data_IF_377155731370
#
_entry.id   IF_377155731370
#
_cell.length_a   1.000
_cell.length_b   1.000
_cell.length_c   1.000
_cell.angle_alpha   90.00
_cell.angle_beta   90.00
_cell.angle_gamma   90.00
#
_symmetry.space_group_name_H-M   'P 1'
#
loop_
_entity.id
_entity.type
_entity.pdbx_description
1 polymer ?
#
# COMPACT_ATOMS: atom_id res chain seq x y z
N UNK A 1 61.47 7.24 -21.82
CA UNK A 1 61.02 7.85 -20.78
C UNK A 1 59.60 7.17 -20.37
N UNK A 2 59.28 6.45 -19.62
CA UNK A 2 57.82 5.65 -19.38
C UNK A 2 57.43 6.31 -18.02
N UNK A 3 56.23 7.01 -18.80
CA UNK A 3 55.44 7.43 -17.22
C UNK A 3 55.08 6.67 -16.49
N UNK A 4 54.67 7.07 -14.87
CA UNK A 4 54.53 5.91 -14.08
C UNK A 4 52.81 6.22 -13.89
N UNK A 5 52.19 4.77 -14.49
CA UNK A 5 51.12 4.27 -13.83
C UNK A 5 50.38 4.70 -12.32
N UNK A 6 49.39 5.60 -12.38
CA UNK A 6 48.68 6.06 -11.38
C UNK A 6 47.94 4.58 -10.99
N UNK A 7 48.48 4.41 -9.76
CA UNK A 7 47.60 3.47 -9.20
C UNK A 7 46.83 3.72 -8.54
N UNK A 8 45.48 3.50 -9.07
CA UNK A 8 44.15 3.55 -8.13
C UNK A 8 43.83 3.08 -6.82
N UNK A 9 43.99 4.37 -5.65
CA UNK A 9 44.30 3.05 -4.29
C UNK A 9 42.80 3.41 -3.99
N UNK A 10 42.46 1.94 -3.92
CA UNK A 10 41.37 1.48 -3.42
C UNK A 10 41.23 2.04 -1.93
N UNK A 11 40.42 3.41 -1.68
CA UNK A 11 39.80 3.80 -0.73
C UNK A 11 39.06 3.08 -0.24
N UNK A 12 39.24 2.83 0.87
CA UNK A 12 38.34 1.45 2.05
C UNK A 12 36.97 2.69 2.25
N UNK A 13 35.48 2.57 1.91
CA UNK A 13 34.56 2.94 1.97
C UNK A 13 33.82 2.78 3.17
N UNK A 14 33.61 3.83 4.36
CA UNK A 14 33.36 3.58 5.39
C UNK A 14 31.87 2.87 5.62
N UNK A 15 31.52 2.13 6.48
CA UNK A 15 30.04 1.28 6.44
C UNK A 15 28.58 2.36 6.23
N UNK A 16 28.69 3.60 6.63
CA UNK A 16 28.23 4.55 6.61
C UNK A 16 27.84 5.05 5.11
N UNK A 17 29.33 5.17 4.31
CA UNK A 17 29.06 5.06 2.81
C UNK A 17 28.72 4.16 2.22
N UNK A 18 28.50 2.89 2.74
CA UNK A 18 27.99 1.56 1.61
C UNK A 18 26.39 1.58 1.79
N UNK A 19 26.39 1.89 3.81
CA UNK A 19 24.56 2.38 3.68
C UNK A 19 24.02 3.42 3.01
N UNK A 20 24.79 4.41 2.71
CA UNK A 20 23.82 5.62 1.95
C UNK A 20 23.53 5.30 0.49
N UNK A 21 24.84 4.45 0.03
CA UNK A 21 24.47 3.97 -1.43
C UNK A 21 23.35 2.86 -1.45
N UNK A 22 23.51 1.76 -0.67
CA UNK A 22 22.55 0.74 -0.23
C UNK A 22 20.96 1.22 -0.69
N UNK A 23 20.76 2.70 0.36
CA UNK A 23 19.25 3.36 0.19
C UNK A 23 19.25 4.04 -0.99
N UNK A 24 20.18 3.84 -1.86
CA UNK A 24 20.07 5.08 -3.11
C UNK A 24 19.25 3.88 -4.24
N UNK A 25 18.96 4.64 -5.60
CA UNK A 25 18.65 3.81 -6.76
C UNK A 25 16.90 3.76 -6.75
N UNK A 26 16.06 3.66 -7.71
CA UNK A 26 14.88 3.40 -8.10
C UNK A 26 14.50 1.55 -8.37
N UNK A 27 13.55 1.33 -8.03
CA UNK A 27 13.07 0.13 -7.81
C UNK A 27 12.22 -0.36 -9.42
N UNK A 28 13.03 -1.31 -9.82
CA UNK A 28 12.28 -1.72 -11.41
C UNK A 28 10.88 -2.70 -11.24
N UNK A 29 10.19 -2.14 -11.43
CA UNK A 29 8.47 -2.56 -11.09
C UNK A 29 7.74 -2.92 -12.32
N UNK A 30 7.60 -3.87 -12.91
CA UNK A 30 7.38 -4.53 -13.77
C UNK A 30 5.63 -4.64 -14.26
N UNK A 31 5.19 -3.94 -13.05
CA UNK A 31 3.64 -3.69 -12.48
C UNK A 31 3.16 -2.49 -13.47
N UNK A 32 3.93 -1.24 -13.93
CA UNK A 32 3.60 -0.33 -14.29
C UNK A 32 3.26 0.01 -15.97
N UNK A 33 3.28 -0.69 -16.78
CA UNK A 33 3.05 -0.86 -17.54
C UNK A 33 1.91 -1.52 -18.68
N UNK A 34 1.10 -0.51 -18.89
CA UNK A 34 -0.24 -1.53 -19.15
C UNK A 34 0.32 -2.17 -20.56
N UNK A 35 -0.88 -3.17 -20.60
CA UNK A 35 -0.78 -3.99 -22.57
C UNK A 35 -0.89 -2.83 -23.84
N UNK A 36 -1.58 -1.80 -23.34
CA UNK A 36 -1.68 -0.84 -24.21
C UNK A 36 -0.28 -0.05 -24.47
N UNK A 37 0.47 -0.06 -23.65
CA UNK A 37 2.13 0.66 -23.76
C UNK A 37 3.03 -0.61 -24.49
N UNK A 38 3.03 -1.65 -24.10
CA UNK A 38 4.27 -2.51 -24.87
C UNK A 38 3.99 -2.61 -26.51
N UNK A 39 2.20 -2.78 -26.89
CA UNK A 39 1.65 -2.59 -28.26
C UNK A 39 1.68 -1.18 -28.82
N UNK A 40 1.98 -0.29 -27.76
CA UNK A 40 2.25 1.41 -28.30
C UNK A 40 3.06 1.78 -28.32
N UNK A 41 4.14 1.84 -28.01
CA UNK A 41 5.42 2.11 -27.51
C UNK A 41 6.13 1.76 -29.00
N UNK A 42 6.99 2.97 -28.86
CA UNK A 42 7.06 3.39 -30.31
C UNK A 42 8.12 2.06 -30.75
N UNK A 43 8.33 1.11 -31.31
CA UNK A 43 8.49 0.10 -30.97
C UNK A 43 10.66 0.30 -31.86
N UNK A 44 11.02 1.41 -32.78
CA UNK A 44 11.93 1.78 -32.39
C UNK A 44 12.62 2.50 -31.79
N UNK A 45 12.23 2.76 -30.79
CA UNK A 45 13.11 2.97 -29.62
C UNK A 45 13.76 2.01 -28.40
N UNK A 46 12.65 0.92 -28.30
CA UNK A 46 12.92 -0.09 -27.67
C UNK A 46 13.32 -0.87 -28.25
N UNK A 47 13.81 -1.25 -29.59
CA UNK A 47 13.94 -2.06 -30.01
C UNK A 47 15.53 -2.48 -30.22
N UNK A 48 16.43 -1.22 -30.15
CA UNK A 48 17.81 -1.12 -29.75
C UNK A 48 18.39 -1.86 -28.22
N UNK A 49 17.18 -1.69 -27.03
CA UNK A 49 17.47 -2.05 -25.88
C UNK A 49 16.86 -3.56 -25.80
N UNK A 50 16.02 -3.85 -26.78
CA UNK A 50 15.47 -5.28 -26.86
C UNK A 50 16.78 -6.55 -27.45
N UNK A 51 17.30 -5.43 -28.32
CA UNK A 51 18.59 -6.68 -29.10
C UNK A 51 19.39 -7.30 -28.25
N UNK A 52 19.67 -6.56 -26.95
CA UNK A 52 20.70 -7.09 -26.07
C UNK A 52 20.14 -8.06 -25.60
N UNK A 53 18.96 -8.39 -25.22
CA UNK A 53 18.25 -9.57 -24.60
C UNK A 53 18.82 -10.81 -25.57
N UNK A 54 18.87 -12.04 -24.74
CA UNK A 54 19.29 -13.25 -25.40
C UNK A 54 17.72 -14.22 -26.29
N UNK A 55 18.23 -14.26 -27.51
CA UNK A 55 17.19 -14.85 -28.40
C UNK A 55 15.96 -15.55 -28.09
N UNK A 56 16.62 -16.81 -27.25
CA UNK A 56 16.06 -17.85 -26.28
C UNK A 56 14.83 -17.23 -25.62
N UNK A 57 15.05 -16.04 -25.18
CA UNK A 57 14.09 -14.85 -24.15
C UNK A 57 13.01 -14.35 -25.30
N UNK A 58 12.98 -14.53 -26.28
CA UNK A 58 12.23 -13.63 -27.29
C UNK A 58 11.84 -14.46 -28.66
N UNK A 59 12.16 -15.72 -28.51
CA UNK A 59 11.82 -16.65 -29.59
C UNK A 59 10.66 -18.11 -29.11
N UNK A 60 10.90 -18.76 -29.50
CA UNK A 60 10.23 -19.71 -29.78
C UNK A 60 8.45 -19.96 -29.45
N UNK A 61 8.07 -21.11 -29.23
CA UNK A 61 6.51 -21.23 -29.12
C UNK A 61 6.09 -20.13 -28.09
N UNK A 62 5.19 -18.93 -28.54
CA UNK A 62 4.67 -17.86 -27.81
C UNK A 62 5.55 -16.92 -27.68
N UNK A 63 6.80 -16.87 -28.65
CA UNK A 63 7.17 -15.59 -28.97
C UNK A 63 6.76 -14.83 -29.10
N UNK A 64 5.72 -13.98 -29.51
CA UNK A 64 4.69 -12.47 -29.25
C UNK A 64 4.32 -12.67 -27.62
N UNK A 65 4.56 -13.15 -27.00
CA UNK A 65 3.75 -13.12 -25.30
C UNK A 65 5.30 -12.45 -24.62
N UNK A 66 6.56 -13.80 -24.99
CA UNK A 66 7.91 -13.39 -24.54
C UNK A 66 8.32 -12.29 -24.99
N UNK A 67 7.81 -11.66 -26.08
CA UNK A 67 8.64 -10.40 -26.91
C UNK A 67 7.44 -8.95 -26.25
N UNK A 68 6.44 -9.62 -25.84
CA UNK A 68 5.41 -8.48 -25.03
C UNK A 68 5.72 -8.49 -23.81
N UNK A 69 6.37 -9.18 -22.91
CA UNK A 69 7.08 -9.20 -21.40
C UNK A 69 8.34 -8.46 -21.67
N UNK A 70 9.18 -9.05 -22.11
CA UNK A 70 10.56 -8.27 -22.67
C UNK A 70 10.25 -7.04 -22.46
N UNK A 71 9.44 -6.27 -23.85
CA UNK A 71 9.08 -5.10 -24.01
C UNK A 71 8.79 -4.53 -22.59
N UNK A 72 7.63 -5.27 -21.68
CA UNK A 72 6.68 -4.56 -20.51
C UNK A 72 8.46 -4.16 -19.53
N UNK A 73 9.14 -5.31 -19.33
CA UNK A 73 10.35 -5.08 -18.34
C UNK A 73 11.60 -4.09 -18.61
N UNK A 74 11.76 -4.13 -20.02
CA UNK A 74 12.76 -3.47 -20.22
C UNK A 74 12.68 -1.78 -20.80
N UNK A 75 11.35 -1.92 -20.66
CA UNK A 75 10.38 0.20 -20.38
C UNK A 75 10.38 0.23 -19.22
N UNK A 76 9.80 -0.76 -18.05
CA UNK A 76 10.26 -0.09 -16.61
C UNK A 76 11.75 -0.34 -16.30
N UNK A 77 12.65 -0.54 -16.59
CA UNK A 77 14.15 -0.30 -16.53
C UNK A 77 14.66 0.74 -17.22
N UNK A 78 14.62 1.10 -18.43
CA UNK A 78 14.44 1.93 -19.04
C UNK A 78 14.51 3.40 -18.04
N UNK A 79 13.04 3.43 -17.50
CA UNK A 79 12.28 4.63 -17.00
C UNK A 79 13.19 4.46 -15.75
N UNK A 80 13.12 3.31 -15.07
CA UNK A 80 14.24 3.72 -13.69
C UNK A 80 15.66 3.92 -13.79
N UNK A 81 16.38 3.40 -14.49
CA UNK A 81 17.26 4.15 -15.13
C UNK A 81 17.50 6.14 -15.41
N UNK A 82 16.20 6.26 -16.17
CA UNK A 82 16.26 7.99 -16.46
C UNK A 82 15.53 8.87 -15.45
N UNK A 83 14.64 7.91 -14.64
CA UNK A 83 14.24 8.71 -13.32
C UNK A 83 15.21 8.98 -11.92
N UNK A 84 16.40 7.77 -12.01
CA UNK A 84 17.27 7.45 -11.22
C UNK A 84 18.52 8.98 -11.09
N UNK A 85 18.69 9.45 -9.67
CA UNK A 85 19.39 10.78 -9.39
C UNK A 85 20.71 10.12 -9.22
N UNK A 86 21.11 8.83 -9.43
CA UNK A 86 22.34 8.19 -9.19
C UNK A 86 22.69 6.93 -10.10
N UNK A 87 21.53 6.68 -11.45
CA UNK A 87 21.69 5.51 -12.48
C UNK A 87 21.59 4.32 -11.44
N UNK A 88 21.47 4.18 -10.80
CA UNK A 88 21.26 3.08 -9.48
C UNK A 88 19.39 2.43 -9.98
N UNK A 89 19.90 0.87 -9.87
CA UNK A 89 18.32 0.41 -10.30
C UNK A 89 18.86 -0.94 -9.09
N UNK A 90 17.27 -1.30 -8.88
CA UNK A 90 17.24 -2.69 -7.74
C UNK A 90 16.05 -3.37 -8.01
N UNK A 91 15.58 -4.72 -7.84
CA UNK A 91 14.87 -5.31 -7.74
C UNK A 91 14.57 -6.30 -6.84
N UNK A 92 13.62 -7.14 -6.31
CA UNK A 92 12.97 -7.83 -5.48
C UNK A 92 13.30 -8.97 -6.00
N UNK A 93 13.68 -10.08 -5.47
CA UNK A 93 13.69 -11.66 -6.09
C UNK A 93 12.87 -11.97 -4.84
N UNK A 94 12.10 -11.86 -4.28
CA UNK A 94 10.78 -12.49 -3.61
C UNK A 94 9.95 -12.68 -4.25
N UNK A 95 9.55 -14.03 -4.92
CA UNK A 95 8.40 -14.38 -5.16
C UNK A 95 7.00 -13.75 -4.78
N UNK A 96 6.70 -13.43 -3.50
CA UNK A 96 5.73 -13.40 -2.96
C UNK A 96 5.62 -11.57 -2.83
N UNK A 97 6.54 -11.07 -3.36
CA UNK A 97 6.64 -9.23 -3.90
C UNK A 97 5.92 -9.18 -5.51
N UNK A 98 5.81 -10.62 -5.97
CA UNK A 98 5.03 -10.58 -7.21
C UNK A 98 3.47 -11.31 -7.26
N UNK A 99 2.61 -10.43 -6.96
CA UNK A 99 1.25 -10.90 -7.13
C UNK A 99 0.65 -11.00 -8.33
N UNK A 100 0.45 -12.63 -8.96
CA UNK A 100 0.26 -12.57 -10.48
C UNK A 100 -1.11 -11.91 -10.29
N UNK A 101 -2.04 -11.29 -9.38
CA UNK A 101 -2.71 -10.20 -10.18
C UNK A 101 -2.50 -8.77 -10.22
N UNK A 102 -1.30 -8.49 -9.49
CA UNK A 102 -1.16 -6.72 -9.61
C UNK A 102 -0.28 -6.76 -10.61
N UNK A 103 0.93 -8.13 -11.58
CA UNK A 103 1.75 -7.80 -12.61
C UNK A 103 1.63 -8.50 -13.60
N UNK A 104 1.82 -8.01 -14.69
CA UNK A 104 1.59 -8.52 -16.27
C UNK A 104 2.91 -9.50 -16.68
N UNK A 105 3.94 -9.09 -16.06
CA UNK A 105 4.86 -10.08 -16.32
C UNK A 105 5.19 -10.78 -14.43
N UNK A 106 5.15 -12.44 -14.56
CA UNK A 106 4.73 -12.55 -13.16
C UNK A 106 6.81 -12.68 -13.32
N UNK A 107 6.87 -13.06 -11.47
CA UNK A 107 8.09 -13.35 -11.05
C UNK A 107 9.29 -14.18 -11.65
N UNK A 108 9.05 -15.63 -12.49
CA UNK A 108 9.76 -16.20 -13.46
C UNK A 108 10.46 -15.41 -14.22
N UNK A 109 8.95 -14.77 -15.22
CA UNK A 109 9.29 -14.13 -16.31
C UNK A 109 10.64 -12.62 -16.29
N UNK A 110 9.99 -12.12 -15.75
CA UNK A 110 10.72 -11.01 -15.20
C UNK A 110 12.17 -11.55 -14.34
N UNK A 111 12.32 -12.08 -13.72
CA UNK A 111 13.60 -12.84 -12.79
C UNK A 111 14.58 -13.17 -14.19
N UNK A 112 13.77 -13.77 -14.67
CA UNK A 112 15.02 -14.66 -15.86
C UNK A 112 15.47 -13.22 -16.99
N UNK A 113 14.65 -12.35 -17.22
CA UNK A 113 15.16 -11.11 -18.15
C UNK A 113 16.01 -10.51 -17.46
N UNK A 114 15.95 -9.96 -16.20
CA UNK A 114 16.73 -9.30 -15.66
C UNK A 114 18.35 -9.91 -15.06
N UNK A 115 18.08 -11.68 -15.10
CA UNK A 115 19.38 -12.44 -14.77
C UNK A 115 19.88 -12.34 -16.32
N UNK A 116 19.63 -12.80 -17.61
CA UNK A 116 19.78 -12.47 -19.14
C UNK A 116 20.48 -11.00 -18.94
N UNK A 117 20.23 -9.84 -18.36
CA UNK A 117 20.89 -8.62 -18.34
C UNK A 117 22.12 -8.64 -17.31
N UNK A 118 22.24 -9.25 -16.37
CA UNK A 118 23.44 -9.82 -15.42
C UNK A 118 24.27 -10.63 -15.62
N UNK A 119 23.62 -11.23 -16.32
CA UNK A 119 24.86 -12.54 -17.09
C UNK A 119 25.38 -12.12 -18.32
N UNK A 120 25.36 -11.24 -19.12
CA UNK A 120 25.47 -10.44 -20.41
C UNK A 120 26.51 -8.95 -19.70
N UNK A 121 25.84 -8.60 -18.92
CA UNK A 121 27.17 -7.65 -18.09
C UNK A 121 26.29 -6.45 -18.41
N UNK A 122 24.80 -6.42 -18.70
CA UNK A 122 24.51 -5.40 -19.03
C UNK A 122 23.54 -4.02 -17.72
N UNK A 123 24.14 -5.13 -16.70
CA UNK A 123 23.66 -4.64 -15.26
C UNK A 123 24.59 -5.05 -14.16
N UNK A 124 25.19 -4.21 -13.70
CA UNK A 124 26.94 -5.16 -13.07
C UNK A 124 26.54 -4.68 -11.17
N UNK A 125 26.23 -5.85 -10.49
CA UNK A 125 26.37 -5.35 -9.40
C UNK A 125 27.29 -4.60 -8.67
N UNK A 126 26.83 -3.72 -8.03
CA UNK A 126 27.29 -2.80 -7.04
C UNK A 126 27.19 -2.89 -5.46
N UNK A 127 26.22 -3.68 -4.90
CA UNK A 127 26.27 -3.79 -3.90
C UNK A 127 26.97 -5.10 -3.33
N UNK A 128 27.46 -5.10 -1.93
CA UNK A 128 28.01 -6.36 -1.32
C UNK A 128 26.97 -7.95 -1.03
N UNK A 129 27.52 -8.36 -1.26
CA UNK A 129 25.90 -9.83 -0.81
C UNK A 129 26.54 -9.67 0.44
N UNK A 130 27.52 -9.72 0.87
CA UNK A 130 27.70 -10.19 2.96
C UNK A 130 26.73 -9.44 3.48
N UNK A 131 26.60 -8.11 2.91
CA UNK A 131 25.89 -6.92 3.25
C UNK A 131 24.67 -6.89 3.83
N UNK A 132 23.46 -7.31 2.78
CA UNK A 132 22.57 -8.09 2.25
C UNK A 132 21.72 -8.93 3.10
N UNK A 133 22.50 -9.44 3.71
CA UNK A 133 21.61 -10.39 4.71
C UNK A 133 21.25 -9.72 6.28
N UNK A 134 22.44 -8.99 6.33
CA UNK A 134 22.03 -8.50 7.94
C UNK A 134 20.68 -7.74 7.61
N UNK A 135 20.69 -6.74 6.38
CA UNK A 135 19.65 -5.23 6.42
C UNK A 135 18.63 -5.61 5.24
N UNK A 136 18.13 -7.11 5.05
CA UNK A 136 16.93 -7.70 4.18
C UNK A 136 17.02 -6.70 2.83
N UNK A 137 18.10 -5.87 2.43
CA UNK A 137 18.60 -5.08 1.47
C UNK A 137 18.38 -5.50 -0.15
N UNK A 138 17.63 -5.41 -0.93
CA UNK A 138 16.99 -5.65 -2.33
C UNK A 138 19.04 -5.10 -3.19
N UNK A 139 19.37 -6.14 -3.50
CA UNK A 139 20.84 -5.73 -4.62
C UNK A 139 20.80 -4.47 -5.09
N UNK A 140 21.64 -3.79 -5.52
CA UNK A 140 21.54 -2.87 -6.34
C UNK A 140 22.62 -2.84 -7.82
N UNK A 141 22.19 -2.70 -8.75
CA UNK A 141 22.76 -2.81 -9.78
C UNK A 141 22.79 -1.56 -10.94
N UNK A 142 23.95 -1.10 -11.38
CA UNK A 142 24.77 -0.48 -12.66
C UNK A 142 24.16 -0.25 -13.83
N UNK A 143 23.91 0.14 -14.81
CA UNK A 143 23.29 -0.03 -16.05
C UNK A 143 25.43 -0.09 -16.35
N UNK A 144 25.47 -1.06 -17.75
CA UNK A 144 26.76 -0.91 -18.51
C UNK A 144 26.64 0.31 -19.06
N UNK A 145 28.01 1.57 -19.66
CA UNK A 145 27.85 1.90 -20.55
C UNK A 145 27.25 1.38 -21.71
N UNK A 146 27.42 0.35 -22.25
CA UNK A 146 27.02 -0.40 -23.65
C UNK A 146 25.00 0.03 -23.32
N UNK A 147 24.71 -0.73 -22.51
CA UNK A 147 23.30 -0.27 -21.72
C UNK A 147 22.83 1.30 -22.27
N UNK A 148 23.41 2.05 -21.38
CA UNK A 148 23.23 3.06 -21.46
C UNK A 148 23.47 4.21 -22.58
N UNK A 149 24.17 3.54 -23.94
CA UNK A 149 24.78 3.94 -25.08
C UNK A 149 22.78 3.38 -25.83
N UNK A 150 22.36 2.52 -25.65
CA UNK A 150 20.96 2.22 -26.21
C UNK A 150 20.02 2.66 -26.26
N UNK A 151 19.69 3.50 -24.99
CA UNK A 151 18.99 4.66 -24.26
C UNK A 151 18.99 5.64 -24.79
N UNK A 152 17.80 6.01 -25.58
CA UNK A 152 18.54 7.52 -26.14
C UNK A 152 18.61 8.67 -25.57
N UNK A 153 19.06 9.95 -25.84
CA UNK A 153 19.25 11.13 -25.03
C UNK A 153 18.44 11.63 -24.75
N UNK A 154 19.01 12.46 -23.59
CA UNK A 154 18.12 12.56 -22.37
C UNK A 154 16.98 13.56 -22.00
N UNK A 155 16.69 14.24 -23.35
CA UNK A 155 16.18 15.38 -23.35
C UNK A 155 15.28 15.61 -24.16
N UNK A 156 15.28 15.32 -25.32
CA UNK A 156 14.02 15.52 -26.41
C UNK A 156 13.84 14.16 -26.47
N UNK A 157 14.35 13.16 -26.56
CA UNK A 157 13.54 11.67 -26.98
C UNK A 157 12.99 11.55 -25.54
N UNK A 158 13.07 11.50 -24.36
CA UNK A 158 12.23 11.42 -22.86
C UNK A 158 10.20 12.14 -23.61
N UNK A 159 10.39 13.32 -23.87
CA UNK A 159 9.66 13.89 -24.03
C UNK A 159 8.41 13.08 -25.45
N UNK A 160 9.27 12.51 -26.00
CA UNK A 160 8.55 11.41 -27.15
C UNK A 160 8.43 10.47 -26.82
N UNK A 161 8.87 9.58 -25.48
CA UNK A 161 8.95 8.73 -24.94
C UNK A 161 7.57 8.67 -23.96
N UNK A 162 7.76 10.02 -23.61
CA UNK A 162 6.71 10.73 -22.43
C UNK A 162 5.35 10.65 -23.09
N UNK A 163 5.40 11.06 -24.84
CA UNK A 163 4.50 11.43 -25.99
C UNK A 163 4.01 10.20 -26.49
N UNK A 164 4.99 8.93 -26.47
CA UNK A 164 4.36 7.62 -26.73
C UNK A 164 3.83 6.92 -26.13
N UNK A 165 3.92 7.52 -24.40
CA UNK A 165 3.71 6.86 -23.78
C UNK A 165 2.13 7.51 -22.79
N UNK A 166 1.47 7.78 -23.78
CA UNK A 166 0.14 7.95 -24.13
C UNK A 166 -0.67 8.42 -22.77
N UNK A 167 -0.22 7.40 -21.62
CA UNK A 167 -0.79 7.75 -20.29
C UNK A 167 0.24 6.84 -19.26
N UNK A 168 0.28 8.03 -18.55
CA UNK A 168 0.91 7.59 -17.22
C UNK A 168 -0.14 7.27 -16.39
N UNK A 169 0.27 5.74 -16.07
CA UNK A 169 -0.71 5.22 -15.59
C UNK A 169 -1.73 5.62 -14.20
N UNK A 170 -0.82 6.68 -13.60
CA UNK A 170 -1.57 7.72 -12.80
C UNK A 170 -2.24 8.82 -13.36
N UNK A 171 -2.25 9.24 -14.46
CA UNK A 171 -3.06 9.83 -15.02
C UNK A 171 -4.59 9.08 -15.67
N UNK A 172 -4.35 7.84 -15.63
CA UNK A 172 -5.91 7.05 -15.95
C UNK A 172 -6.16 6.76 -14.63
N UNK A 173 -7.18 7.41 -14.22
CA UNK A 173 -8.32 7.52 -13.33
C UNK A 173 -9.12 6.02 -13.20
N UNK A 174 -8.94 5.47 -14.56
CA UNK A 174 -9.65 4.10 -14.76
C UNK A 174 -8.83 2.75 -14.27
N UNK A 175 -7.74 3.22 -14.21
CA UNK A 175 -6.57 1.87 -13.93
C UNK A 175 -6.40 1.82 -12.67
N UNK A 176 -6.86 0.33 -12.61
CA UNK A 176 -6.86 -0.40 -11.85
C UNK A 176 -7.60 0.38 -10.40
N UNK A 177 -8.67 0.26 -10.19
CA UNK A 177 -9.25 1.36 -8.80
C UNK A 177 -9.17 -0.01 -8.41
N UNK A 178 -9.13 -1.21 -8.13
CA UNK A 178 -9.77 -2.18 -6.61
C UNK A 178 -8.43 -3.15 -7.61
N UNK A 179 -7.75 -3.32 -5.62
CA UNK A 179 -7.21 -4.69 -5.80
C UNK A 179 -7.87 -5.79 -4.89
N UNK A 180 -7.51 -6.79 -5.50
CA UNK A 180 -8.28 -7.91 -4.33
C UNK A 180 -6.93 -9.09 -4.28
N UNK A 181 -6.92 -9.26 -2.93
CA UNK A 181 -6.20 -10.84 -3.11
C UNK A 181 -6.97 -11.71 -1.91
N UNK A 182 -6.70 -13.16 -2.30
CA UNK A 182 -6.97 -14.09 -1.21
C UNK A 182 -6.35 -13.96 -0.05
N UNK A 183 -7.49 -13.99 0.87
CA UNK A 183 -7.27 -13.98 2.25
C UNK A 183 -6.46 -15.74 2.97
N UNK A 184 -5.35 -15.33 2.78
CA UNK A 184 -5.20 -16.72 3.41
C UNK A 184 -5.09 -16.83 4.95
N UNK A 185 -5.84 -18.23 4.78
CA UNK A 185 -6.46 -18.40 6.33
C UNK A 185 -5.11 -18.25 7.35
N UNK A 186 -5.19 -17.94 8.38
CA UNK A 186 -4.39 -18.42 9.95
C UNK A 186 -4.18 -20.00 10.11
N UNK A 187 -2.96 -20.08 10.87
CA UNK A 187 -3.24 -21.61 11.54
C UNK A 187 -4.38 -22.37 12.61
N UNK A 188 -4.56 -21.02 13.06
CA UNK A 188 -6.00 -20.97 14.41
C UNK A 188 -7.28 -20.67 12.96
N UNK A 189 -7.64 -20.17 12.61
CA UNK A 189 -8.63 -19.90 11.77
C UNK A 189 -9.18 -21.27 10.99
N UNK A 190 -8.16 -22.21 10.56
CA UNK A 190 -8.39 -23.19 9.81
C UNK A 190 -8.12 -24.06 11.23
N UNK A 191 -7.85 -24.74 12.13
CA UNK A 191 -8.21 -25.40 13.11
C UNK A 191 -9.71 -25.14 13.91
N UNK A 192 -10.28 -23.86 13.51
CA UNK A 192 -11.41 -23.54 14.72
C UNK A 192 -12.38 -23.82 13.39
N UNK A 193 -12.28 -24.03 12.13
CA UNK A 193 -13.18 -25.23 11.18
C UNK A 193 -14.26 -23.84 10.91
N UNK A 194 -13.90 -22.46 10.65
CA UNK A 194 -14.23 -21.38 10.78
C UNK A 194 -14.91 -20.95 9.34
N UNK A 195 -15.92 -21.40 8.69
CA UNK A 195 -15.71 -21.13 7.07
C UNK A 195 -17.03 -20.06 7.17
N UNK A 196 -16.13 -18.64 6.77
CA UNK A 196 -16.94 -17.93 6.34
C UNK A 196 -17.25 -18.07 5.12
N UNK A 197 -18.34 -18.69 4.61
CA UNK A 197 -19.43 -19.08 3.23
C UNK A 197 -19.73 -17.50 2.89
N UNK A 198 -18.74 -16.53 2.35
CA UNK A 198 -19.24 -15.45 1.30
C UNK A 198 -19.37 -16.19 -0.37
N UNK A 199 -21.06 -15.51 -0.47
CA UNK A 199 -21.41 -15.52 -2.01
C UNK A 199 -20.13 -15.08 -2.87
N UNK A 200 -19.71 -15.73 -4.02
CA UNK A 200 -18.71 -15.20 -4.87
C UNK A 200 -19.25 -14.07 -5.23
N UNK A 201 -18.65 -12.89 -5.29
CA UNK A 201 -19.81 -11.50 -5.66
C UNK A 201 -19.45 -11.47 -7.42
N UNK A 202 -20.92 -10.55 -8.05
CA UNK A 202 -20.69 -10.88 -9.12
C UNK A 202 -19.66 -9.79 -10.14
N UNK A 203 -19.48 -10.42 -11.27
CA UNK A 203 -18.85 -9.18 -11.96
C UNK A 203 -19.38 -7.34 -12.24
N UNK A 204 -21.26 -7.60 -11.86
CA UNK A 204 -21.38 -6.77 -11.60
C UNK A 204 -21.65 -5.68 -10.46
N UNK A 205 -21.53 -6.59 -8.94
CA UNK A 205 -21.30 -5.88 -7.93
C UNK A 205 -19.23 -5.42 -8.02
N UNK A 206 -18.64 -6.07 -8.37
CA UNK A 206 -17.23 -5.75 -8.74
C UNK A 206 -17.11 -4.36 -9.94
N UNK A 207 -17.92 -4.47 -10.63
CA UNK A 207 -17.60 -3.33 -11.64
C UNK A 207 -18.11 -1.94 -10.47
N UNK A 208 -19.22 -2.29 -10.00
CA UNK A 208 -20.17 -1.31 -8.82
C UNK A 208 -18.97 -0.11 -8.29
N UNK A 209 -18.30 -1.17 -7.78
CA UNK A 209 -17.37 -0.88 -6.69
C UNK A 209 -16.14 -0.21 -7.53
N UNK A 210 -15.69 -0.22 -8.46
CA UNK A 210 -14.33 -0.02 -9.56
C UNK A 210 -15.10 1.63 -9.92
N UNK A 211 -16.32 1.52 -10.14
CA UNK A 211 -17.08 2.65 -11.05
C UNK A 211 -16.79 3.74 -9.63
N UNK A 212 -17.19 3.28 -8.45
CA UNK A 212 -16.97 4.30 -7.13
C UNK A 212 -15.82 4.48 -6.97
N UNK A 213 -15.03 3.83 -7.11
CA UNK A 213 -13.22 4.63 -6.71
C UNK A 213 -13.16 5.25 -8.07
N UNK A 214 -13.18 5.21 -9.36
CA UNK A 214 -13.01 5.92 -10.33
C UNK A 214 -14.11 7.61 -10.11
N UNK A 215 -14.83 7.19 -9.65
CA UNK A 215 -15.57 8.58 -9.23
C UNK A 215 -14.98 9.46 -8.09
N UNK A 216 -14.67 8.63 -7.13
CA UNK A 216 -13.73 9.57 -6.35
C UNK A 216 -12.99 10.04 -6.83
N UNK A 217 -11.65 9.27 -7.47
CA UNK A 217 -10.22 9.72 -8.45
C UNK A 217 -10.62 11.22 -9.15
N UNK A 218 -11.84 11.22 -10.18
CA UNK A 218 -12.13 12.21 -10.48
C UNK A 218 -12.65 13.79 -9.93
N UNK A 219 -13.18 13.00 -8.96
CA UNK A 219 -13.50 14.33 -8.02
C UNK A 219 -12.57 15.21 -7.13
N UNK A 220 -11.11 14.04 -6.87
CA UNK A 220 -9.90 14.55 -6.11
C UNK A 220 -8.66 14.59 -7.10
N UNK A 221 -9.41 14.79 -8.61
CA UNK A 221 -8.13 15.44 -9.16
C UNK A 221 -8.75 16.52 -9.74
N UNK A 222 -9.51 16.99 -9.17
CA UNK A 222 -9.88 18.59 -9.39
C UNK A 222 -9.56 19.11 -8.24
N UNK A 223 -8.39 18.27 -7.57
CA UNK A 223 -7.63 19.54 -5.95
C UNK A 223 -6.63 19.28 -6.79
N UNK A 224 -5.32 20.13 -5.83
CA UNK A 224 -4.43 20.06 -5.89
C UNK A 224 -3.55 19.29 -4.29
N UNK A 225 -2.57 18.26 -4.68
CA UNK A 225 -2.22 17.70 -3.22
C UNK A 225 -0.59 17.94 -3.82
N UNK A 226 0.16 18.54 -2.98
CA UNK A 226 1.47 18.41 -2.85
C UNK A 226 2.10 18.45 -1.41
N UNK A 227 3.70 18.14 -1.23
CA UNK A 227 3.98 17.64 -0.30
C UNK A 227 4.13 16.46 0.12
N UNK A 228 3.75 15.69 -0.91
CA UNK A 228 3.86 13.81 -0.82
C UNK A 228 5.41 13.74 -0.73
N UNK A 229 5.75 12.67 0.19
CA UNK A 229 7.02 12.04 0.21
C UNK A 229 6.90 10.65 0.64
N UNK A 230 7.87 10.52 -0.37
CA UNK A 230 7.95 8.62 -0.41
C UNK A 230 9.28 8.17 -0.03
N UNK A 231 9.24 7.60 0.82
CA UNK A 231 10.95 7.00 0.85
C UNK A 231 12.00 8.35 0.99
N UNK A 232 11.79 9.47 1.44
CA UNK A 232 12.53 10.18 1.06
C UNK A 232 12.56 11.36 0.17
N UNK A 233 11.68 11.24 -1.14
CA UNK A 233 11.39 11.68 -2.04
C UNK A 233 10.31 12.44 -2.37
N UNK A 234 10.28 13.39 -3.14
CA UNK A 234 8.92 13.85 -3.52
C UNK A 234 8.11 13.32 -4.39
N UNK A 235 7.12 12.62 -4.28
CA UNK A 235 6.51 12.00 -5.30
C UNK A 235 5.09 13.19 -5.59
N UNK A 236 3.93 12.67 -6.54
CA UNK A 236 3.02 12.47 -6.82
C UNK A 236 1.78 11.76 -5.93
N UNK A 237 0.54 12.60 -6.29
CA UNK A 237 -0.46 11.70 -4.89
C UNK A 237 -0.93 10.41 -6.75
N UNK A 238 -0.42 9.29 -5.81
CA UNK A 238 -0.64 8.00 -6.75
C UNK A 238 -2.38 8.00 -7.04
N UNK A 239 -3.14 7.30 -7.92
CA UNK A 239 -4.52 7.20 -7.67
C UNK A 239 -5.11 6.24 -6.70
N UNK A 240 -5.78 6.84 -5.81
CA UNK A 240 -6.46 5.89 -4.99
C UNK A 240 -7.11 4.44 -5.05
N UNK A 241 -6.48 3.75 -4.65
CA UNK A 241 -6.93 2.14 -4.51
C UNK A 241 -7.50 1.43 -3.40
N UNK A 242 -8.66 0.73 -3.75
CA UNK A 242 -9.15 0.06 -2.94
C UNK A 242 -8.60 -1.28 -2.55
N UNK A 243 -8.58 -2.00 -1.29
CA UNK A 243 -8.17 -3.18 -1.67
C UNK A 243 -9.08 -4.24 -0.67
N UNK A 244 -9.61 -5.23 -1.30
CA UNK A 244 -10.21 -5.99 -1.14
C UNK A 244 -9.90 -7.71 -0.91
N UNK A 245 -10.11 -8.22 0.48
CA UNK A 245 -9.67 -10.00 0.55
C UNK A 245 -10.61 -10.57 0.67
N UNK A 246 -10.13 -12.01 -0.15
CA UNK A 246 -11.38 -12.63 -0.43
C UNK A 246 -12.70 -12.63 -0.90
N UNK A 247 -12.90 -11.14 -0.81
CA UNK A 247 -14.47 -11.06 -1.09
C UNK A 247 -14.27 -9.42 -0.75
N UNK A 248 -15.67 -8.71 -1.65
CA UNK A 248 -16.06 -7.63 -1.96
C UNK A 248 -16.41 -6.79 -0.86
N UNK A 249 -17.07 -7.23 0.04
CA UNK A 249 -17.44 -7.11 2.06
C UNK A 249 -16.45 -7.32 2.81
N UNK A 250 -14.91 -7.54 2.44
CA UNK A 250 -13.99 -7.85 3.20
C UNK A 250 -12.89 -6.72 3.16
N UNK A 251 -12.44 -6.30 4.01
CA UNK A 251 -11.16 -5.00 4.22
C UNK A 251 -11.71 -3.92 3.18
N UNK A 252 -11.61 -3.62 2.14
CA UNK A 252 -12.35 -2.86 1.42
C UNK A 252 -11.39 -1.53 1.62
N UNK A 253 -10.79 -1.59 2.01
CA UNK A 253 -9.73 -0.35 2.83
C UNK A 253 -9.23 0.81 1.89
N UNK A 254 -9.19 2.05 1.87
CA UNK A 254 -8.00 2.85 0.42
C UNK A 254 -7.11 3.03 0.81
N UNK A 255 -6.27 2.78 -0.38
CA UNK A 255 -4.96 3.12 0.14
C UNK A 255 -4.16 4.12 -0.37
N UNK A 256 -3.12 4.95 -0.55
CA UNK A 256 -2.45 5.76 -1.09
C UNK A 256 -1.45 6.16 -0.71
N UNK A 257 0.08 6.48 -1.53
CA UNK A 257 1.18 7.10 -0.97
C UNK A 257 1.35 7.57 0.51
N UNK A 258 0.34 8.78 0.47
CA UNK A 258 0.14 9.72 1.67
C UNK A 258 0.27 8.67 3.22
N UNK A 259 0.07 7.48 3.35
CA UNK A 259 -0.01 6.74 3.76
C UNK A 259 1.22 5.95 4.51
N UNK A 260 2.20 6.07 3.90
CA UNK A 260 3.65 6.24 4.22
C UNK A 260 4.25 6.78 4.45
N UNK A 261 3.87 8.18 4.78
CA UNK A 261 3.92 9.34 5.25
C UNK A 261 3.85 8.82 6.87
N UNK A 262 4.93 9.34 7.68
CA UNK A 262 4.75 9.42 9.46
C UNK A 262 3.84 10.28 9.45
N UNK A 263 2.59 10.06 10.24
CA UNK A 263 1.84 11.79 11.27
C UNK A 263 2.19 12.76 11.10
N UNK A 264 3.76 13.10 12.17
CA UNK A 264 3.89 14.47 11.78
C UNK A 264 4.42 15.08 10.27
N UNK A 265 5.17 14.29 10.02
CA UNK A 265 5.73 14.56 8.31
C UNK A 265 4.14 15.14 7.39
N UNK A 266 3.25 14.24 7.76
CA UNK A 266 2.26 14.84 7.02
C UNK A 266 1.49 15.87 7.22
N UNK A 267 1.41 15.89 8.48
CA UNK A 267 0.53 17.40 8.98
C UNK A 267 1.86 18.55 9.14
N UNK A 268 2.90 17.97 8.76
CA UNK A 268 4.15 19.59 8.68
C UNK A 268 4.05 19.73 6.86
N UNK A 269 3.73 18.90 6.28
CA UNK A 269 4.60 19.30 4.68
C UNK A 269 3.39 19.29 3.72
N UNK A 270 2.36 18.20 4.18
CA UNK A 270 1.15 17.96 3.06
C UNK A 270 0.08 19.36 2.74
N UNK A 271 -0.02 19.75 1.42
CA UNK A 271 -1.18 20.61 1.47
C UNK A 271 -2.04 19.74 0.38
N UNK A 272 -3.32 20.91 0.69
CA UNK A 272 -5.02 20.58 -0.32
C UNK A 272 -4.81 21.53 -0.91
N UNK A 273 -4.77 22.35 -1.66
CA UNK A 273 -5.17 23.41 -2.96
C UNK A 273 -4.56 24.42 -2.01
N UNK A 274 -2.84 24.06 -1.90
CA UNK A 274 -2.11 25.15 -1.53
C UNK A 274 -2.67 25.50 0.56
N UNK A 275 -3.29 24.97 0.90
CA UNK A 275 -3.59 25.20 2.60
C UNK A 275 -2.74 23.84 3.59
N UNK A 276 -2.38 24.13 4.33
CA UNK A 276 -2.23 23.60 5.75
C UNK A 276 -3.01 22.43 6.00
N UNK A 277 -3.25 21.15 6.24
CA UNK A 277 -3.83 20.09 6.39
C UNK A 277 -3.89 19.77 8.26
N UNK A 278 -5.24 19.10 8.31
CA UNK A 278 -5.49 18.49 9.48
C UNK A 278 -5.82 17.04 9.45
N UNK A 279 -5.72 16.05 10.22
CA UNK A 279 -6.05 14.89 10.11
C UNK A 279 -7.22 14.54 11.35
N UNK A 280 -8.33 14.00 11.19
CA UNK A 280 -9.66 13.73 11.67
C UNK A 280 -9.95 12.69 11.92
N UNK A 281 -9.67 11.89 13.09
CA UNK A 281 -10.00 10.53 13.13
C UNK A 281 -11.15 9.90 13.99
N UNK A 282 -11.75 8.72 13.22
CA UNK A 282 -13.18 8.45 13.61
C UNK A 282 -12.88 7.49 15.12
N UNK A 283 -13.41 8.59 15.62
CA UNK A 283 -13.36 8.03 17.37
C UNK A 283 -14.14 6.69 17.57
N UNK A 284 -13.33 6.16 17.85
CA UNK A 284 -13.74 4.51 18.37
C UNK A 284 -14.23 3.68 16.87
N UNK A 285 -13.66 3.71 15.96
CA UNK A 285 -14.42 3.43 14.58
C UNK A 285 -14.77 1.98 14.58
N UNK A 286 -14.31 1.38 14.83
CA UNK A 286 -14.55 -0.13 14.99
C UNK A 286 -15.80 0.15 16.02
N UNK A 287 -15.78 0.34 17.57
CA UNK A 287 -16.64 -0.10 18.24
C UNK A 287 -18.03 0.78 17.44
N UNK A 288 -17.93 1.52 16.70
CA UNK A 288 -19.00 2.62 16.58
C UNK A 288 -19.52 2.59 15.42
N UNK A 289 -19.05 1.53 14.40
CA UNK A 289 -20.04 0.59 13.32
C UNK A 289 -20.19 -0.53 13.86
N UNK A 290 -19.72 -1.21 14.86
CA UNK A 290 -20.28 -2.41 15.50
C UNK A 290 -21.86 -2.08 16.37
N UNK A 291 -21.96 -0.98 16.88
CA UNK A 291 -22.82 -0.30 17.78
C UNK A 291 -23.93 -0.18 16.16
N UNK A 292 -23.76 0.56 15.10
CA UNK A 292 -24.27 0.97 14.49
C UNK A 292 -25.32 -0.16 13.63
N UNK A 293 -24.69 -1.43 13.61
CA UNK A 293 -24.85 -2.73 13.40
C UNK A 293 -25.96 -3.45 14.40
N UNK A 294 -25.66 -3.22 15.58
CA UNK A 294 -26.07 -3.57 17.16
C UNK A 294 -27.78 -3.33 17.02
N UNK A 295 -27.85 -1.94 17.00
CA UNK A 295 -29.02 -1.15 17.06
C UNK A 295 -29.76 -1.31 15.89
N UNK A 296 -30.88 -1.69 15.46
CA UNK A 296 -31.75 -1.60 15.04
C UNK A 296 -32.19 0.08 14.24
N UNK A 297 -32.48 0.37 12.47
CA UNK A 297 -32.08 1.36 12.23
C UNK A 297 -32.56 2.52 12.99
N UNK A 298 -34.15 2.67 13.47
CA UNK A 298 -35.06 3.68 14.21
C UNK A 298 -34.26 4.23 15.50
N UNK A 299 -33.37 3.58 16.00
CA UNK A 299 -32.78 4.99 17.02
C UNK A 299 -31.54 4.73 16.76
N UNK A 300 -30.94 5.40 15.99
CA UNK A 300 -29.87 5.75 15.40
C UNK A 300 -30.04 7.75 15.65
N UNK A 301 -31.21 8.45 15.89
CA UNK A 301 -31.19 9.59 15.79
C UNK A 301 -30.66 10.43 16.32
N UNK A 302 -30.06 10.21 17.61
CA UNK A 302 -29.71 11.38 18.56
C UNK A 302 -28.10 10.64 19.11
N UNK A 303 -27.45 11.33 18.12
CA UNK A 303 -25.81 10.54 18.09
C UNK A 303 -24.75 11.89 18.22
N UNK A 304 -24.36 12.15 19.18
CA UNK A 304 -22.74 13.04 19.55
C UNK A 304 -21.91 12.08 19.61
N UNK A 305 -20.80 12.77 19.29
CA UNK A 305 -19.40 11.36 18.80
C UNK A 305 -19.30 10.55 20.30
N UNK A 306 -19.49 9.69 20.24
CA UNK A 306 -19.45 8.40 21.45
C UNK A 306 -17.91 7.65 21.67
N UNK A 307 -17.25 7.97 22.60
CA UNK A 307 -15.88 7.28 22.91
C UNK A 307 -16.07 6.00 23.83
N UNK A 308 -16.75 4.84 22.76
CA UNK A 308 -16.72 3.60 23.36
C UNK A 308 -15.57 3.22 24.13
N UNK A 309 -14.35 3.14 24.44
CA UNK A 309 -13.01 3.00 24.96
C UNK A 309 -13.18 3.30 26.31
N UNK A 310 -13.68 4.89 26.02
CA UNK A 310 -13.34 5.51 27.51
C UNK A 310 -14.78 5.27 28.29
N UNK A 311 -16.23 5.08 28.11
CA UNK A 311 -17.19 4.63 28.03
C UNK A 311 -16.85 3.00 29.59
N UNK A 312 -15.81 2.17 28.67
CA UNK A 312 -15.38 1.05 29.52
C UNK A 312 -14.42 1.15 30.48
N UNK A 313 -13.46 2.38 30.61
CA UNK A 313 -12.82 3.12 31.25
C UNK A 313 -13.78 4.09 32.40
N UNK A 314 -14.96 4.32 32.34
CA UNK A 314 -15.74 4.85 33.49
C UNK A 314 -16.65 3.81 33.85
N UNK A 315 -17.06 2.70 33.49
CA UNK A 315 -17.49 1.18 33.97
C UNK A 315 -16.07 0.60 34.94
N UNK A 316 -14.68 0.89 35.17
CA UNK A 316 -13.70 0.00 35.43
C UNK A 316 -12.72 1.38 35.34
N UNK A 317 -12.47 2.43 36.30
CA UNK A 317 -11.42 3.59 36.18
C UNK A 317 -10.07 3.29 36.65
N UNK A 318 -9.65 2.08 37.00
CA UNK A 318 -8.38 1.28 37.13
C UNK A 318 -7.60 0.86 35.61
N UNK A 319 -8.50 0.80 34.50
CA UNK A 319 -8.47 0.55 33.37
C UNK A 319 -7.96 1.53 32.56
N UNK A 320 -6.61 1.44 31.43
CA UNK A 320 -6.28 2.88 30.57
C UNK A 320 -7.15 2.36 28.93
N UNK A 321 -7.57 3.43 28.48
CA UNK A 321 -8.26 3.66 27.34
C UNK A 321 -7.34 2.31 26.56
N UNK A 322 -5.61 2.91 26.36
CA UNK A 322 -5.06 2.00 25.52
C UNK A 322 -5.53 0.53 26.28
N UNK A 323 -5.63 0.04 27.22
CA UNK A 323 -5.86 -0.88 27.46
C UNK A 323 -6.93 -1.68 27.13
N UNK A 324 -8.14 -1.12 27.07
CA UNK A 324 -9.32 -1.38 26.56
C UNK A 324 -9.44 -1.39 24.94
N UNK A 325 -8.72 -0.87 24.17
CA UNK A 325 -7.99 -1.01 22.58
C UNK A 325 -7.41 -2.13 22.55
N UNK A 326 -6.88 -2.91 23.38
CA UNK A 326 -5.70 -3.75 23.19
C UNK A 326 -6.68 -5.20 23.42
N UNK A 327 -7.51 -5.09 24.92
CA UNK A 327 -8.52 -6.04 24.76
C UNK A 327 -9.76 -6.14 23.79
N UNK A 328 -10.32 -5.34 23.17
CA UNK A 328 -10.85 -5.38 22.19
C UNK A 328 -10.21 -5.98 20.67
N UNK A 329 -9.44 -5.11 20.33
CA UNK A 329 -8.91 -5.60 19.32
C UNK A 329 -8.28 -7.01 19.40
N UNK A 330 -8.04 -7.57 20.43
CA UNK A 330 -7.62 -9.31 20.78
C UNK A 330 -9.34 -9.97 20.86
N UNK A 331 -10.39 -9.44 20.97
CA UNK A 331 -11.53 -10.05 20.94
C UNK A 331 -12.47 -9.98 19.81
N UNK A 332 -11.77 -8.85 19.16
CA UNK A 332 -12.10 -9.15 17.39
C UNK A 332 -10.88 -10.36 16.45
N UNK A 333 -10.08 -10.40 17.00
CA UNK A 333 -9.15 -11.36 16.27
C UNK A 333 -9.72 -13.10 17.15
N UNK A 334 -10.30 -13.14 17.84
CA UNK A 334 -11.02 -14.32 18.63
C UNK A 334 -12.35 -14.61 18.31
N UNK A 335 -12.76 -13.58 17.37
CA UNK A 335 -14.28 -13.52 17.53
C UNK A 335 -15.22 -13.72 18.76
N UNK A 336 -14.44 -13.41 20.12
CA UNK A 336 -15.24 -13.21 20.85
C UNK A 336 -14.72 -12.99 22.38
N UNK A 337 -15.32 -12.08 23.37
CA UNK A 337 -14.71 -11.70 24.78
C UNK A 337 -15.31 -13.29 25.48
N UNK A 338 -15.03 -14.39 25.13
CA UNK A 338 -14.92 -15.26 26.03
C UNK A 338 -14.03 -15.93 26.56
N UNK A 339 -12.63 -15.82 26.39
CA UNK A 339 -10.97 -15.92 27.04
C UNK A 339 -11.32 -16.30 28.42
N UNK A 340 -11.08 -17.32 29.08
CA UNK A 340 -10.64 -17.92 30.39
C UNK A 340 -9.96 -16.68 31.59
N UNK A 341 -9.12 -16.15 30.11
CA UNK A 341 -8.12 -15.52 31.20
C UNK A 341 -7.59 -14.33 30.34
N UNK A 342 -7.14 -13.41 30.49
CA UNK A 342 -6.67 -12.27 29.86
C UNK A 342 -5.72 -12.66 28.80
N UNK A 343 -6.04 -11.93 27.57
CA UNK A 343 -5.42 -11.34 26.30
C UNK A 343 -3.85 -12.03 26.45
N UNK A 344 -3.13 -12.65 25.70
CA UNK A 344 -1.87 -12.60 25.51
C UNK A 344 -1.32 -10.71 25.30
N UNK A 345 -2.31 -10.41 24.21
CA UNK A 345 -1.81 -8.94 24.04
C UNK A 345 -1.96 -8.19 25.47
N UNK A 346 -3.11 -8.41 26.36
CA UNK A 346 -2.77 -7.57 27.33
C UNK A 346 -2.31 -7.83 28.62
N UNK A 347 -1.68 -8.79 28.51
CA UNK A 347 -0.54 -9.39 29.73
C UNK A 347 1.05 -8.70 28.99
N UNK A 348 0.89 -8.98 27.93
CA UNK A 348 2.34 -8.12 27.08
C UNK A 348 2.10 -6.70 27.50
N UNK A 349 1.59 -5.98 26.88
CA UNK A 349 1.72 -4.33 26.31
C UNK A 349 0.97 -3.45 28.03
N UNK A 350 0.06 -4.01 28.74
CA UNK A 350 -0.42 -3.34 30.01
C UNK A 350 -0.33 -5.26 31.05
N UNK A 351 0.90 -5.32 31.27
CA UNK A 351 1.24 -6.08 32.69
C UNK A 351 0.80 -5.92 34.01
N UNK A 352 0.90 -4.66 34.09
CA UNK A 352 0.47 -4.01 35.52
C UNK A 352 -1.32 -4.59 35.53
N UNK A 353 -2.01 -4.16 34.88
CA UNK A 353 -3.59 -4.15 34.38
C UNK A 353 -3.91 -5.80 34.82
N UNK A 354 -3.22 -6.49 34.06
CA UNK A 354 -2.86 -8.20 33.72
C UNK A 354 -2.84 -8.69 35.42
N UNK A 355 -1.73 -7.73 35.99
CA UNK A 355 -1.54 -8.39 37.33
C UNK A 355 -2.73 -8.14 38.18
N UNK A 356 -3.00 -6.77 38.50
CA UNK A 356 -4.09 -6.43 39.46
C UNK A 356 -5.74 -6.52 39.17
N UNK A 357 -6.19 -6.34 37.69
CA UNK A 357 -7.22 -6.81 37.44
C UNK A 357 -7.96 -8.13 37.89
N UNK A 358 -8.95 -8.61 38.36
CA UNK A 358 -9.35 -9.94 37.68
C UNK A 358 -9.92 -10.10 36.51
N UNK A 359 -9.96 -10.68 35.59
CA UNK A 359 -10.34 -11.11 33.99
C UNK A 359 -11.61 -11.18 33.88
N UNK A 360 -12.11 -11.26 35.12
CA UNK A 360 -14.15 -11.34 34.87
C UNK A 360 -14.65 -10.01 34.99
N UNK A 361 -13.90 -9.05 35.99
CA UNK A 361 -14.61 -7.65 36.67
C UNK A 361 -14.20 -7.20 35.01
N UNK A 362 -12.94 -7.17 34.09
CA UNK A 362 -12.66 -6.39 32.78
C UNK A 362 -13.64 -7.17 32.26
N UNK A 363 -14.18 -8.25 32.07
CA UNK A 363 -15.16 -8.27 30.81
C UNK A 363 -16.24 -7.90 31.51
N UNK A 364 -16.59 -8.20 32.50
CA UNK A 364 -17.99 -6.73 33.21
C UNK A 364 -17.93 -5.83 32.54
N UNK A 365 -17.23 -5.35 32.54
CA UNK A 365 -16.25 -3.56 32.06
C UNK A 365 -17.02 -3.85 30.87
N UNK A 366 -16.38 -4.41 30.22
CA UNK A 366 -16.73 -4.35 28.70
C UNK A 366 -17.74 -4.41 28.25
N UNK A 367 -18.24 -5.19 28.62
CA UNK A 367 -19.97 -5.80 28.08
C UNK A 367 -20.95 -4.35 28.77
N UNK A 368 -20.55 -3.89 29.73
CA UNK A 368 -21.11 -2.59 29.87
C UNK A 368 -20.86 -1.67 29.40
N UNK A 369 -19.75 -1.27 29.34
CA UNK A 369 -19.68 0.13 28.60
C UNK A 369 -19.39 -0.12 27.11
N UNK A 370 -19.36 -1.19 26.61
CA UNK A 370 -19.44 -1.48 25.13
C UNK A 370 -20.14 -2.60 25.02
N UNK A 371 -21.62 -2.60 25.11
CA UNK A 371 -22.53 -3.51 24.92
C UNK A 371 -22.55 -4.24 23.71
N UNK A 372 -22.41 -3.81 22.43
CA UNK A 372 -22.37 -4.38 21.20
C UNK A 372 -21.05 -5.26 20.42
N UNK A 373 -20.36 -5.32 21.85
CA UNK A 373 -19.34 -6.27 21.90
C UNK A 373 -19.67 -7.67 21.65
N UNK A 374 -20.62 -7.94 22.16
CA UNK A 374 -21.45 -9.35 22.48
C UNK A 374 -22.16 -10.11 20.89
N UNK A 375 -21.67 -8.95 20.15
CA UNK A 375 -22.23 -9.18 18.72
C UNK A 375 -21.10 -10.32 18.01
N UNK A 376 -19.83 -10.10 17.88
CA UNK A 376 -19.10 -10.89 17.97
C UNK A 376 -19.45 -12.45 17.38
N UNK A 377 -19.95 -12.56 18.77
CA UNK A 377 -20.51 -14.40 18.98
C UNK A 377 -22.11 -14.62 18.02
N UNK A 378 -22.71 -13.75 17.67
CA UNK A 378 -24.02 -13.78 17.36
C UNK A 378 -23.73 -13.71 15.85
N UNK A 379 -22.71 -12.68 15.26
CA UNK A 379 -23.69 -12.87 14.09
C UNK A 379 -22.03 -13.06 13.10
N UNK A 380 -21.30 -14.12 13.54
CA UNK A 380 -19.96 -14.26 12.77
C UNK A 380 -19.33 -13.15 11.89
N UNK A 381 -19.35 -12.28 12.80
CA UNK A 381 -18.76 -10.59 12.36
C UNK A 381 -17.01 -10.89 12.71
N UNK A 382 -16.30 -10.86 11.41
CA UNK A 382 -14.93 -10.65 11.59
C UNK A 382 -14.27 -9.19 11.30
N UNK A 383 -13.18 -8.83 11.88
CA UNK A 383 -12.40 -7.51 11.56
C UNK A 383 -12.55 -7.14 10.21
N UNK A 384 -12.56 -8.54 8.97
CA UNK A 384 -12.07 -7.85 7.91
C UNK A 384 -13.53 -7.40 7.14
N UNK A 385 -14.92 -8.21 7.76
CA UNK A 385 -16.23 -6.87 7.38
C UNK A 385 -15.88 -5.84 8.13
N UNK A 386 -15.95 -5.85 9.57
CA UNK A 386 -16.22 -4.23 10.12
C UNK A 386 -14.92 -3.77 9.19
N UNK A 387 -13.70 -3.54 8.75
CA UNK A 387 -12.84 -2.62 8.17
C UNK A 387 -13.76 -2.70 7.00
N UNK A 388 -14.55 -3.63 6.27
CA UNK A 388 -15.28 -2.93 5.37
C UNK A 388 -16.05 -2.02 5.28
N UNK A 389 -16.83 -2.14 6.29
CA UNK A 389 -17.77 -1.09 7.04
C UNK A 389 -17.49 0.27 7.65
N UNK A 390 -16.44 0.24 7.96
CA UNK A 390 -15.34 1.63 8.14
C UNK A 390 -15.46 2.01 6.76
N UNK A 391 -14.33 1.71 6.04
CA UNK A 391 -14.09 2.17 4.21
C UNK A 391 -15.70 2.46 3.89
N UNK A 392 -16.54 2.25 4.55
CA UNK A 392 -17.93 2.10 3.43
C UNK A 392 -18.64 3.75 3.90
N UNK A 393 -18.40 4.25 5.40
CA UNK A 393 -18.16 5.56 6.15
C UNK A 393 -17.51 6.66 5.49
N UNK A 394 -15.98 6.01 5.66
CA UNK A 394 -15.23 7.17 4.93
C UNK A 394 -15.08 7.09 3.28
N UNK A 395 -15.88 6.15 2.65
CA UNK A 395 -16.25 6.83 1.26
C UNK A 395 -17.32 7.34 1.06
N UNK A 396 -18.31 7.52 2.29
CA UNK A 396 -19.30 8.24 1.72
C UNK A 396 -18.94 9.77 2.18
N UNK A 397 -17.69 9.71 3.31
CA UNK A 397 -17.87 10.95 3.52
C UNK A 397 -16.80 11.91 2.98
N UNK A 398 -16.07 10.67 2.10
CA UNK A 398 -15.03 11.38 1.34
C UNK A 398 -15.88 12.14 0.16
N UNK A 399 -16.64 11.34 -0.55
CA UNK A 399 -18.16 11.79 -1.50
C UNK A 399 -18.68 12.89 -1.37
N UNK A 400 -19.21 12.96 0.33
CA UNK A 400 -19.72 14.24 0.69
C UNK A 400 -18.67 15.49 1.11
N UNK A 401 -17.65 15.14 0.97
CA UNK A 401 -16.46 16.32 1.13
C UNK A 401 -16.28 17.06 -0.20
N UNK A 402 -15.80 16.28 -1.14
CA UNK A 402 -15.26 16.29 -2.35
C UNK A 402 -17.07 17.29 -3.09
N UNK A 403 -18.02 16.92 -3.11
CA UNK A 403 -19.44 17.29 -3.31
C UNK A 403 -19.58 18.37 -2.66
N UNK A 404 -18.75 19.22 -1.64
CA UNK A 404 -18.72 20.53 -1.36
C UNK A 404 -17.67 21.08 -1.75
N UNK A 405 -16.94 20.60 -2.82
CA UNK A 405 -15.11 21.16 -3.11
C UNK A 405 -14.64 21.24 -1.92
N UNK A 406 -14.76 20.27 -1.10
CA UNK A 406 -13.08 20.10 -0.34
C UNK A 406 -12.22 19.24 -0.59
N UNK A 407 -11.16 19.02 -0.73
CA UNK A 407 -10.37 18.29 -1.21
C UNK A 407 -9.89 17.59 -0.05
N UNK A 408 -9.79 16.15 -0.03
CA UNK A 408 -9.81 14.78 1.26
C UNK A 408 -8.93 13.73 0.58
N UNK A 409 -7.84 13.06 1.73
CA UNK A 409 -7.58 12.08 1.76
C UNK A 409 -7.66 10.49 2.79
N UNK A 410 -7.83 9.89 2.52
CA UNK A 410 -8.18 9.23 3.15
C UNK A 410 -6.77 8.12 4.01
N UNK A 411 -6.92 7.79 5.09
CA UNK A 411 -5.79 7.69 6.14
C UNK A 411 -6.56 6.37 6.61
N UNK A 412 -5.71 4.88 6.77
CA UNK A 412 -6.59 4.11 7.48
C UNK A 412 -8.09 4.31 7.96
N UNK A 413 -8.40 4.99 9.17
CA UNK A 413 -9.65 5.31 9.78
C UNK A 413 -10.02 6.61 9.95
N UNK A 414 -8.93 7.73 9.49
CA UNK A 414 -9.17 8.87 9.49
C UNK A 414 -8.97 9.29 7.91
N UNK A 415 -9.66 10.97 7.93
CA UNK A 415 -9.47 11.47 6.66
C UNK A 415 -8.35 13.11 6.74
N UNK A 416 -7.59 13.19 5.78
CA UNK A 416 -6.52 14.65 5.95
C UNK A 416 -7.64 15.38 5.03
N UNK A 417 -8.14 16.75 5.81
CA UNK A 417 -8.59 18.14 5.10
C UNK A 417 -8.03 19.18 4.90
N UNK A 418 -8.25 20.29 4.23
CA UNK A 418 -7.49 21.65 4.71
C UNK A 418 -7.97 21.68 5.94
N UNK A 419 -6.97 23.08 6.56
CA UNK A 419 -7.32 22.81 8.71
C UNK A 419 -8.58 23.93 8.12
N UNK A 420 -8.84 24.47 7.22
CA UNK A 420 -10.22 25.61 7.16
C UNK A 420 -11.21 24.94 6.98
N UNK A 421 -10.94 23.44 6.98
CA UNK A 421 -12.35 22.90 6.93
C UNK A 421 -12.88 22.01 7.70
N UNK A 422 -12.22 22.19 8.65
CA UNK A 422 -11.81 21.00 9.89
C UNK A 422 -13.23 20.81 10.10
N UNK A 423 -14.01 21.79 10.99
CA UNK A 423 -15.90 22.18 11.70
C UNK A 423 -16.38 21.62 10.66
N UNK A 424 -16.38 21.72 9.19
CA UNK A 424 -17.46 21.32 8.53
C UNK A 424 -16.81 20.26 8.07
N UNK A 425 -15.91 19.66 8.24
CA UNK A 425 -15.57 17.61 8.01
C UNK A 425 -15.62 17.02 9.30
N UNK A 426 -15.69 17.34 10.59
CA UNK A 426 -16.32 17.10 11.72
C UNK A 426 -17.72 16.99 11.84
N UNK A 427 -18.89 17.41 11.14
CA UNK A 427 -19.88 17.56 11.31
C UNK A 427 -20.34 16.11 10.60
#
# INVERSE_FOLDING_TARGET
MISPSQSKTHRSRTMKEINDERRTGLMVIPAWIEISWADNLNSSLLEPVLSILSPSLLGDRRAKEKKRKAKIVMSALVKAILDGDDGLVFFQRNRENYNKHAYEVGHTAFIKIMDNLISNGHLIRVSDPSALAVDNLAPRYRPSDELLALIPDQELEFEELQSGLKHDPYDDLTYRPIRYSERTKSKAEKAKGLRFIYEKATKEEWSKVSDGVVKLRMAMSEHDYSGIIVKGRSAKLEPLTRHFKSHIKNYGRYHSPVQLMSSATRLDILRIDGEVCCEIDLVSSIPSVMFGLYVSKNRLNDRECFDYYQAVVDVLPELTRDAVKTIFTSSLGNGELTQKEHPKALKKDHPDIAATLPWQDIKSAMMKGMPQIGILKKRHMDWAYLNYRESEVLRVTMEQLLEHGIGVLPIHDSIIVPLKHREQAEQ
#
